data_IF_368900631479
#
_entry.id   IF_368900631479
#
_cell.length_a   1.000
_cell.length_b   1.000
_cell.length_c   1.000
_cell.angle_alpha   90.00
_cell.angle_beta   90.00
_cell.angle_gamma   90.00
#
_symmetry.space_group_name_H-M   'P 1'
#
loop_
_entity.id
_entity.type
_entity.pdbx_description
1 polymer ?
#
# COMPACT_ATOMS: atom_id res chain seq x y z
N UNK A 1 -10.50 19.18 5.84
CA UNK A 1 -10.94 17.27 5.41
C UNK A 1 -11.48 17.67 3.92
N UNK A 2 -11.48 17.13 3.29
CA UNK A 2 -12.64 16.87 1.92
C UNK A 2 -13.73 16.88 1.73
N UNK A 3 -15.13 17.54 1.21
CA UNK A 3 -16.24 17.26 1.71
C UNK A 3 -16.82 16.30 1.08
N UNK A 4 -16.03 15.21 0.23
CA UNK A 4 -16.76 14.26 0.14
C UNK A 4 -15.52 13.58 0.13
N UNK A 5 -15.48 12.02 0.73
CA UNK A 5 -14.60 11.26 1.31
C UNK A 5 -15.23 9.51 0.39
N UNK A 6 -14.57 9.13 -0.68
CA UNK A 6 -14.48 7.81 -0.86
C UNK A 6 -13.80 6.57 -0.92
N UNK A 7 -14.65 5.56 -0.18
CA UNK A 7 -13.71 4.53 -0.02
C UNK A 7 -14.16 3.57 -0.76
N UNK A 8 -13.05 2.60 -1.51
CA UNK A 8 -13.29 1.60 -2.45
C UNK A 8 -12.57 0.18 -2.41
N UNK A 9 -11.24 0.46 -1.28
CA UNK A 9 -10.26 -0.41 -0.77
C UNK A 9 -11.05 -1.01 0.16
N UNK A 10 -11.81 -2.35 -0.15
CA UNK A 10 -12.61 -3.17 0.75
C UNK A 10 -13.87 -2.54 0.65
N UNK A 11 -14.92 -2.45 1.51
CA UNK A 11 -16.13 -2.55 1.64
C UNK A 11 -16.21 -1.09 1.55
N UNK A 12 -17.34 -0.71 0.42
CA UNK A 12 -17.69 0.72 -0.38
C UNK A 12 -18.20 1.45 0.83
N UNK A 13 -17.65 2.77 0.58
CA UNK A 13 -18.35 3.80 1.81
C UNK A 13 -18.08 5.02 0.55
N UNK A 14 -18.99 5.83 1.22
CA UNK A 14 -19.38 7.66 0.36
C UNK A 14 -19.68 8.60 1.82
N UNK A 15 -19.09 9.12 1.98
CA UNK A 15 -19.34 10.20 2.88
C UNK A 15 -19.71 11.70 2.41
N UNK A 16 -20.29 12.43 3.06
CA UNK A 16 -20.00 13.94 2.75
C UNK A 16 -20.57 14.46 4.04
N UNK A 17 -19.52 15.69 3.69
CA UNK A 17 -19.62 16.40 5.35
C UNK A 17 -19.71 15.46 6.49
N UNK A 18 -19.09 14.60 6.41
CA UNK A 18 -18.13 13.59 7.12
C UNK A 18 -19.67 12.62 7.77
N UNK A 19 -20.87 12.34 7.56
CA UNK A 19 -21.96 11.96 7.04
C UNK A 19 -22.15 10.64 6.33
N UNK A 20 -22.45 9.78 6.30
CA UNK A 20 -22.76 8.72 5.54
C UNK A 20 -23.94 9.12 4.36
N UNK A 21 -23.32 8.96 3.20
CA UNK A 21 -24.41 9.79 1.99
C UNK A 21 -25.25 8.80 1.91
N UNK A 22 -26.46 9.40 1.69
CA UNK A 22 -27.95 9.06 1.70
C UNK A 22 -28.51 8.78 0.63
N UNK A 23 -29.69 7.91 0.55
CA UNK A 23 -30.48 7.72 -1.13
C UNK A 23 -29.43 6.96 -2.23
N UNK A 24 -28.33 6.18 -1.84
CA UNK A 24 -27.61 5.67 -2.49
C UNK A 24 -27.90 3.91 -2.06
N UNK A 25 -29.36 3.40 -1.75
CA UNK A 25 -29.42 2.20 -1.71
C UNK A 25 -29.12 1.27 -2.49
N UNK A 26 -29.50 2.04 -3.91
CA UNK A 26 -29.42 0.51 -5.34
C UNK A 26 -27.93 0.75 -4.93
N UNK A 27 -27.74 -0.75 -5.32
CA UNK A 27 -26.40 -1.25 -5.53
C UNK A 27 -25.85 -0.93 -7.05
N UNK A 28 -26.63 -0.85 -8.03
CA UNK A 28 -26.39 -0.27 -9.93
C UNK A 28 -25.63 1.13 -9.41
N UNK A 29 -26.64 1.91 -8.35
CA UNK A 29 -26.35 3.56 -8.38
C UNK A 29 -24.46 3.68 -7.69
N UNK A 30 -24.59 3.03 -6.36
CA UNK A 30 -23.43 3.07 -5.60
C UNK A 30 -22.25 2.66 -6.60
N UNK A 31 -22.11 1.97 -7.36
CA UNK A 31 -21.36 1.01 -8.54
C UNK A 31 -21.42 1.89 -9.45
N UNK A 32 -21.80 2.54 -9.89
CA UNK A 32 -21.92 3.69 -11.51
C UNK A 32 -21.03 4.82 -10.24
N UNK A 33 -21.59 5.50 -9.45
CA UNK A 33 -20.67 6.16 -8.20
C UNK A 33 -19.28 6.02 -8.72
N UNK A 34 -18.92 4.88 -7.99
CA UNK A 34 -17.15 3.92 -7.99
C UNK A 34 -16.66 4.22 -9.56
N UNK A 35 -17.31 3.53 -10.52
CA UNK A 35 -16.89 3.65 -12.11
C UNK A 35 -16.78 4.98 -12.04
N UNK A 36 -17.76 6.04 -12.01
CA UNK A 36 -16.98 7.60 -12.75
C UNK A 36 -16.00 8.32 -11.62
N UNK A 37 -16.25 7.81 -10.03
CA UNK A 37 -14.97 8.08 -9.74
C UNK A 37 -13.71 7.79 -10.16
N UNK A 38 -13.43 6.36 -10.26
CA UNK A 38 -12.46 5.78 -10.55
C UNK A 38 -11.58 6.03 -11.92
N UNK A 39 -12.96 6.56 -12.55
CA UNK A 39 -12.43 6.60 -14.43
C UNK A 39 -12.69 8.14 -14.69
N UNK A 40 -12.83 9.21 -13.51
CA UNK A 40 -12.95 9.91 -13.62
C UNK A 40 -11.96 11.34 -14.61
N UNK A 41 -10.85 10.71 -14.83
CA UNK A 41 -10.66 11.52 -16.05
C UNK A 41 -10.62 11.73 -17.11
N UNK A 42 -11.86 11.28 -17.49
CA UNK A 42 -12.85 10.89 -18.85
C UNK A 42 -14.17 11.20 -18.87
N UNK A 43 -14.71 12.23 -19.50
CA UNK A 43 -15.91 11.88 -19.82
C UNK A 43 -16.16 10.95 -20.45
N UNK A 44 -17.84 10.24 -19.97
CA UNK A 44 -18.07 8.64 -20.48
C UNK A 44 -19.51 9.39 -21.09
N UNK A 45 -19.15 8.79 -22.12
CA UNK A 45 -20.68 8.63 -23.15
C UNK A 45 -22.20 7.94 -22.29
N UNK A 46 -22.88 9.04 -22.24
CA UNK A 46 -24.47 8.37 -21.34
C UNK A 46 -25.28 7.00 -22.05
N UNK A 47 -24.97 6.24 -23.37
CA UNK A 47 -25.07 5.29 -24.14
C UNK A 47 -24.28 4.43 -24.02
N UNK A 48 -23.01 4.69 -23.19
CA UNK A 48 -22.07 3.42 -23.31
C UNK A 48 -21.92 3.18 -21.70
N UNK A 49 -22.52 4.25 -20.93
CA UNK A 49 -22.85 3.95 -19.10
C UNK A 49 -24.03 3.16 -19.18
N UNK A 50 -24.97 3.48 -19.82
CA UNK A 50 -26.35 2.50 -20.67
C UNK A 50 -26.24 1.07 -20.20
N UNK A 51 -25.69 0.91 -21.40
CA UNK A 51 -25.02 -0.46 -22.00
C UNK A 51 -24.38 -1.17 -20.76
N UNK A 52 -23.18 -0.79 -20.16
CA UNK A 52 -22.54 -0.97 -19.00
C UNK A 52 -23.23 -1.54 -18.04
N UNK A 53 -24.45 -0.77 -17.05
CA UNK A 53 -25.18 -0.64 -16.14
C UNK A 53 -26.32 -1.37 -16.18
N UNK A 54 -26.68 -1.53 -17.72
CA UNK A 54 -28.64 -2.30 -18.22
C UNK A 54 -28.25 -2.76 -18.87
N UNK A 55 -27.73 -3.36 -19.29
CA UNK A 55 -27.14 -4.55 -20.76
C UNK A 55 -28.26 -5.44 -21.29
N UNK A 56 -29.57 -5.83 -19.92
CA UNK A 56 -30.36 -6.61 -20.66
C UNK A 56 -31.74 -5.62 -20.53
N UNK A 57 -31.97 -4.62 -20.38
CA UNK A 57 -32.62 -3.86 -21.02
C UNK A 57 -32.72 -2.87 -22.20
N UNK A 58 -34.02 -3.01 -23.12
CA UNK A 58 -34.10 -1.92 -24.11
C UNK A 58 -33.13 -0.69 -23.94
N UNK A 59 -32.69 -0.20 -25.07
CA UNK A 59 -31.87 0.99 -25.10
C UNK A 59 -32.92 1.84 -24.47
N UNK A 60 -34.09 2.46 -24.47
CA UNK A 60 -35.04 3.40 -24.47
C UNK A 60 -35.28 2.94 -22.29
N UNK A 61 -35.16 2.08 -22.09
CA UNK A 61 -35.34 1.60 -20.33
C UNK A 61 -33.88 1.89 -19.93
N UNK A 62 -33.05 1.62 -20.81
CA UNK A 62 -31.65 1.84 -20.23
C UNK A 62 -31.01 3.16 -19.75
N UNK A 63 -31.63 3.67 -20.85
CA UNK A 63 -31.10 5.18 -21.04
C UNK A 63 -32.04 6.24 -19.98
N UNK A 64 -33.27 5.87 -19.66
CA UNK A 64 -34.30 6.02 -18.49
C UNK A 64 -33.54 6.02 -17.18
N UNK A 65 -32.95 4.66 -17.05
CA UNK A 65 -32.48 4.00 -15.56
C UNK A 65 -30.87 4.89 -15.36
N UNK A 66 -30.49 5.00 -16.18
CA UNK A 66 -29.68 5.93 -16.03
C UNK A 66 -29.80 7.51 -15.69
N UNK A 67 -30.83 8.09 -16.55
CA UNK A 67 -31.02 9.39 -16.10
C UNK A 67 -31.81 9.62 -14.66
N UNK A 68 -32.41 8.03 -14.27
CA UNK A 68 -32.99 8.22 -12.64
C UNK A 68 -31.92 8.08 -11.71
N UNK A 69 -30.78 6.97 -12.44
CA UNK A 69 -29.47 7.01 -11.47
C UNK A 69 -28.67 8.46 -11.10
N UNK A 70 -28.45 8.92 -12.12
CA UNK A 70 -27.95 10.27 -12.70
C UNK A 70 -28.89 11.24 -11.47
N UNK A 71 -30.22 11.26 -11.65
CA UNK A 71 -30.66 12.48 -10.71
C UNK A 71 -30.95 12.08 -9.60
N UNK A 72 -31.04 10.41 -8.68
CA UNK A 72 -30.77 9.63 -7.20
C UNK A 72 -29.08 10.49 -6.80
N UNK A 73 -27.82 10.27 -7.69
CA UNK A 73 -26.67 10.71 -7.41
C UNK A 73 -26.26 11.97 -7.31
N UNK A 74 -26.79 13.15 -8.01
CA UNK A 74 -26.95 14.33 -7.49
C UNK A 74 -27.59 14.98 -6.70
N UNK A 75 -28.99 14.35 -6.27
CA UNK A 75 -29.53 14.61 -4.83
C UNK A 75 -28.85 14.04 -3.43
N UNK A 76 -28.01 12.87 -3.74
CA UNK A 76 -27.11 12.53 -2.54
C UNK A 76 -26.20 13.38 -3.10
N UNK A 77 -25.56 13.70 -3.66
CA UNK A 77 -24.21 14.75 -3.37
C UNK A 77 -24.35 16.17 -3.04
N UNK A 78 -25.98 16.49 -2.75
CA UNK A 78 -26.28 17.75 -2.56
C UNK A 78 -26.01 18.96 -4.05
N UNK A 79 -26.15 18.34 -4.78
CA UNK A 79 -26.41 18.90 -5.94
C UNK A 79 -28.26 19.14 -6.27
N UNK A 80 -28.78 19.90 -5.78
CA UNK A 80 -30.35 19.88 -6.65
C UNK A 80 -30.19 20.67 -7.72
N UNK A 81 -30.62 20.28 -8.60
CA UNK A 81 -31.30 21.42 -9.99
C UNK A 81 -31.49 22.76 -9.44
N UNK A 82 -30.96 23.94 -9.87
CA UNK A 82 -31.16 24.88 -10.17
C UNK A 82 -30.32 26.17 -10.17
N UNK A 83 -29.23 26.02 -10.15
CA UNK A 83 -28.52 26.88 -10.83
C UNK A 83 -28.09 27.38 -12.03
N UNK A 84 -29.32 27.78 -12.81
CA UNK A 84 -29.35 28.11 -13.79
C UNK A 84 -27.65 29.05 -14.24
N UNK A 85 -27.29 29.22 -14.98
CA UNK A 85 -25.87 30.03 -15.63
C UNK A 85 -26.75 31.45 -15.61
N UNK A 86 -27.19 31.83 -14.40
CA UNK A 86 -26.87 33.45 -15.00
C UNK A 86 -25.52 34.38 -14.75
N UNK A 87 -25.28 35.23 -15.94
CA UNK A 87 -23.98 35.52 -15.90
C UNK A 87 -24.15 36.48 -14.75
N UNK A 88 -22.85 36.71 -13.67
CA UNK A 88 -23.04 37.65 -12.58
C UNK A 88 -22.43 36.96 -11.01
N UNK A 89 -23.14 36.00 -10.76
CA UNK A 89 -23.56 35.50 -9.67
C UNK A 89 -22.56 34.81 -9.08
N UNK A 90 -21.66 34.98 -7.87
CA UNK A 90 -20.74 34.17 -6.82
C UNK A 90 -20.67 32.39 -7.18
N UNK A 91 -19.26 32.45 -7.67
CA UNK A 91 -19.54 30.61 -8.08
C UNK A 91 -20.00 29.76 -6.89
N UNK A 92 -20.97 29.05 -7.10
CA UNK A 92 -21.59 27.82 -6.06
C UNK A 92 -20.22 26.68 -5.71
N UNK A 93 -20.24 26.02 -5.11
CA UNK A 93 -19.58 24.60 -4.86
C UNK A 93 -19.50 24.51 -6.21
N UNK A 94 -17.97 23.87 -6.28
CA UNK A 94 -17.68 23.45 -6.96
C UNK A 94 -18.57 21.87 -7.43
N UNK A 95 -19.15 21.44 -9.04
CA UNK A 95 -20.01 20.48 -8.48
C UNK A 95 -19.16 18.80 -8.86
N UNK A 96 -20.11 18.42 -8.09
CA UNK A 96 -19.41 16.74 -7.54
C UNK A 96 -19.73 15.54 -8.83
N UNK A 97 -20.55 16.23 -10.34
CA UNK A 97 -20.93 15.42 -11.55
C UNK A 97 -20.91 16.94 -13.03
N UNK A 98 -20.31 16.27 -13.71
CA UNK A 98 -20.27 17.20 -14.59
C UNK A 98 -21.18 16.28 -15.59
N UNK A 99 -22.63 17.03 -15.63
CA UNK A 99 -23.65 16.33 -16.80
C UNK A 99 -24.00 17.24 -17.67
N UNK A 100 -23.33 16.43 -19.29
CA UNK A 100 -24.38 17.05 -20.50
C UNK A 100 -25.14 16.51 -20.90
N UNK A 101 -25.93 16.67 -21.78
CA UNK A 101 -26.87 15.64 -22.73
C UNK A 101 -26.43 14.47 -23.57
N UNK A 102 -24.95 14.55 -23.62
CA UNK A 102 -24.32 13.41 -24.09
C UNK A 102 -23.45 12.18 -23.08
N UNK A 103 -22.84 13.15 -22.33
CA UNK A 103 -21.36 12.53 -21.49
C UNK A 103 -22.20 13.01 -19.87
N UNK A 104 -21.52 12.42 -19.20
CA UNK A 104 -21.33 12.23 -17.26
C UNK A 104 -19.67 12.42 -16.96
N UNK A 105 -19.17 13.13 -16.44
CA UNK A 105 -17.92 12.85 -15.62
C UNK A 105 -18.03 13.05 -13.89
N UNK A 106 -17.65 12.16 -13.60
CA UNK A 106 -17.13 12.46 -11.98
C UNK A 106 -15.74 13.91 -12.28
N UNK A 107 -16.42 14.65 -11.56
CA UNK A 107 -15.38 16.32 -11.48
C UNK A 107 -14.15 16.18 -10.55
N UNK A 108 -13.28 15.22 -11.62
CA UNK A 108 -11.85 15.65 -11.14
C UNK A 108 -11.16 17.02 -9.80
N UNK A 109 -11.47 18.17 -10.16
CA UNK A 109 -11.17 19.41 -9.18
C UNK A 109 -12.70 19.59 -8.36
N UNK A 110 -13.21 18.71 -7.83
CA UNK A 110 -14.02 18.33 -7.04
C UNK A 110 -13.21 18.35 -5.45
N UNK A 111 -13.56 18.89 -4.47
CA UNK A 111 -13.61 18.73 -2.76
C UNK A 111 -13.92 16.99 -2.64
N UNK A 112 -13.06 16.29 -3.54
CA UNK A 112 -13.41 14.60 -2.76
C UNK A 112 -11.94 14.38 -2.76
N UNK A 113 -11.83 13.19 -1.47
CA UNK A 113 -10.71 12.08 -1.57
C UNK A 113 -11.23 10.99 -1.71
N UNK A 114 -10.43 10.00 -2.28
CA UNK A 114 -10.82 8.97 -2.67
C UNK A 114 -9.29 8.08 -2.34
N UNK A 115 -9.68 7.16 -1.54
CA UNK A 115 -8.50 5.75 -0.73
C UNK A 115 -7.87 5.85 -2.68
N UNK A 116 -8.47 5.17 -3.43
CA UNK A 116 -7.56 4.43 -4.76
C UNK A 116 -6.77 5.39 -5.11
N UNK A 117 -7.14 6.65 -5.63
CA UNK A 117 -6.45 7.66 -5.94
C UNK A 117 -4.87 8.40 -4.51
N UNK A 118 -5.42 8.31 -3.70
CA UNK A 118 -4.27 8.33 -2.37
C UNK A 118 -3.53 6.85 -2.40
N UNK A 119 -4.27 6.01 -2.27
CA UNK A 119 -3.11 5.01 -2.91
C UNK A 119 -1.96 4.96 -4.09
N UNK A 120 -2.78 4.87 -4.87
CA UNK A 120 -1.67 5.15 -6.20
C UNK A 120 -1.01 6.41 -6.39
N UNK A 121 -1.27 7.32 -5.61
CA UNK A 121 -0.32 8.54 -5.92
C UNK A 121 0.59 8.00 -4.39
N UNK A 122 0.72 7.66 -3.75
CA UNK A 122 1.32 7.17 -2.55
C UNK A 122 2.69 6.43 -3.16
N UNK A 123 2.42 5.22 -4.34
CA UNK A 123 3.06 4.38 -4.40
C UNK A 123 3.53 5.24 -6.22
N UNK A 124 2.93 6.09 -6.95
CA UNK A 124 3.77 6.50 -7.85
C UNK A 124 5.02 7.62 -7.33
N UNK A 125 4.76 8.29 -6.32
CA UNK A 125 5.45 9.16 -5.58
C UNK A 125 6.91 7.82 -5.11
N UNK A 126 6.53 7.10 -4.47
CA UNK A 126 7.38 5.81 -4.21
C UNK A 126 8.18 5.84 -5.34
N UNK A 127 7.75 5.78 -6.41
CA UNK A 127 8.73 4.84 -7.67
C UNK A 127 9.39 6.41 -8.46
N UNK A 128 8.45 7.40 -8.34
CA UNK A 128 9.14 8.39 -8.98
C UNK A 128 10.66 8.94 -7.39
N UNK A 129 10.36 8.47 -6.72
CA UNK A 129 11.54 9.43 -5.43
C UNK A 129 13.00 8.56 -5.82
N UNK A 130 14.13 9.58 -6.05
CA UNK A 130 15.32 9.40 -6.38
C UNK A 130 16.06 8.59 -4.77
N UNK A 131 16.10 7.18 -4.73
CA UNK A 131 17.04 6.56 -3.89
C UNK A 131 18.23 5.63 -4.21
N UNK A 132 19.16 5.43 -3.93
CA UNK A 132 19.68 4.48 -4.37
C UNK A 132 19.21 2.72 -3.59
N UNK A 133 19.17 2.55 -2.31
CA UNK A 133 17.77 1.57 -2.16
C UNK A 133 16.51 1.89 -1.36
N UNK A 134 15.93 1.37 -2.00
CA UNK A 134 14.08 1.39 -1.26
C UNK A 134 14.18 0.95 0.44
N UNK A 135 14.80 0.10 0.52
CA UNK A 135 14.83 -0.76 1.85
C UNK A 135 15.54 0.08 2.92
N UNK A 136 16.24 1.38 2.42
CA UNK A 136 16.47 2.10 3.31
C UNK A 136 16.09 3.76 3.63
N UNK A 137 15.62 4.08 2.12
CA UNK A 137 14.42 5.28 2.44
C UNK A 137 13.42 5.49 3.51
N UNK A 138 13.83 6.06 3.99
CA UNK A 138 12.73 6.31 5.30
C UNK A 138 11.87 7.30 4.53
N UNK A 139 11.60 8.11 3.69
CA UNK A 139 10.52 8.69 3.02
C UNK A 139 9.55 8.02 2.43
N UNK A 140 10.13 6.73 1.39
CA UNK A 140 9.60 6.27 0.94
C UNK A 140 8.62 5.01 2.07
N UNK A 141 9.37 4.41 2.83
CA UNK A 141 8.65 4.16 3.70
C UNK A 141 7.24 4.65 4.76
N UNK A 142 7.43 6.34 4.96
CA UNK A 142 6.03 6.53 4.93
C UNK A 142 5.13 6.41 4.18
N UNK A 143 5.38 6.93 2.94
CA UNK A 143 4.58 6.73 2.07
C UNK A 143 4.18 5.25 1.57
N UNK A 144 4.57 4.10 2.11
CA UNK A 144 4.48 2.82 1.78
C UNK A 144 3.29 2.45 3.01
N UNK A 145 3.66 3.08 4.32
CA UNK A 145 2.80 2.86 5.03
C UNK A 145 1.80 3.52 5.55
N UNK A 146 1.31 4.49 4.16
CA UNK A 146 0.52 5.45 3.83
C UNK A 146 -0.36 4.18 3.44
N UNK A 147 -0.07 3.93 2.11
CA UNK A 147 -0.56 3.35 1.60
C UNK A 147 -1.07 1.80 2.22
N UNK A 148 -0.19 1.21 2.23
CA UNK A 148 -0.84 -0.15 3.54
C UNK A 148 -1.76 0.09 4.31
N UNK A 149 -2.27 1.82 5.52
CA UNK A 149 -3.46 1.43 5.91
C UNK A 149 -4.45 1.82 4.95
N UNK A 150 -4.15 2.28 3.93
CA UNK A 150 -5.61 2.61 2.63
C UNK A 150 -5.83 1.04 2.01
N UNK A 151 -5.41 0.46 1.89
CA UNK A 151 -5.94 -1.10 1.35
C UNK A 151 -6.10 -1.83 2.36
N UNK A 152 -7.54 -1.80 2.98
CA UNK A 152 -8.52 -2.43 3.88
C UNK A 152 -8.71 -3.58 3.02
N UNK A 153 -8.86 -4.06 2.06
CA UNK A 153 -9.08 -4.94 1.21
C UNK A 153 -8.86 -5.00 -0.21
N UNK A 154 -9.44 -6.19 -1.34
CA UNK A 154 -9.82 -5.54 -2.79
C UNK A 154 -10.82 -4.93 -2.52
N UNK A 155 -10.25 -3.84 -4.28
CA UNK A 155 -10.83 -3.20 -4.97
C UNK A 155 -12.70 -4.13 -5.14
N UNK A 156 -13.52 -2.86 -4.02
CA UNK A 156 -14.92 -2.96 -4.56
C UNK A 156 -15.37 -4.78 -3.46
N UNK A 157 -15.20 -5.01 -3.13
CA UNK A 157 -15.01 -5.94 -1.71
C UNK A 157 -17.00 -6.29 -1.85
N UNK A 158 -17.00 -7.37 -2.18
CA UNK A 158 -18.76 -7.91 -2.04
C UNK A 158 -19.72 -7.28 -3.10
N UNK A 159 -19.08 -6.56 -3.76
CA UNK A 159 -19.70 -5.80 -4.96
C UNK A 159 -19.98 -6.80 -6.09
N UNK A 160 -21.23 -7.43 -6.16
CA UNK A 160 -21.17 -7.80 -8.03
C UNK A 160 -22.39 -7.27 -8.64
N UNK A 161 -22.54 -7.47 -10.10
CA UNK A 161 -23.75 -6.62 -10.86
C UNK A 161 -24.17 -8.23 -11.57
N UNK A 162 -25.03 -8.77 -11.32
CA UNK A 162 -25.78 -9.43 -12.21
C UNK A 162 -26.05 -8.95 -13.62
N UNK A 163 -25.96 -9.68 -14.66
CA UNK A 163 -26.00 -9.49 -15.78
C UNK A 163 -25.09 -8.05 -16.27
N UNK A 164 -24.17 -7.48 -15.84
CA UNK A 164 -23.26 -6.95 -16.44
C UNK A 164 -22.03 -6.99 -16.47
N UNK A 165 -21.48 -8.08 -17.18
CA UNK A 165 -20.51 -8.80 -17.59
C UNK A 165 -19.36 -8.00 -18.09
N UNK A 166 -19.41 -6.68 -18.81
CA UNK A 166 -18.83 -5.60 -18.95
C UNK A 166 -18.39 -5.00 -17.90
N UNK A 167 -18.78 -4.80 -16.56
CA UNK A 167 -18.76 -3.76 -15.42
C UNK A 167 -17.52 -5.19 -14.69
N UNK A 168 -18.17 -6.21 -14.76
CA UNK A 168 -17.21 -7.19 -13.72
C UNK A 168 -15.87 -7.46 -14.09
N UNK A 169 -15.76 -7.34 -15.56
CA UNK A 169 -14.21 -7.64 -15.96
C UNK A 169 -13.63 -6.28 -15.92
N UNK A 170 -14.11 -4.92 -16.17
CA UNK A 170 -13.28 -3.92 -15.43
C UNK A 170 -13.13 -3.81 -14.21
N UNK A 171 -14.29 -4.38 -12.73
CA UNK A 171 -13.59 -4.52 -11.78
C UNK A 171 -12.95 -5.38 -11.43
N UNK A 172 -12.68 -6.58 -12.07
CA UNK A 172 -11.71 -7.38 -11.86
C UNK A 172 -10.39 -7.03 -12.66
N UNK A 173 -10.10 -6.30 -13.77
CA UNK A 173 -8.60 -5.75 -13.44
C UNK A 173 -8.24 -4.94 -12.87
N UNK A 174 -9.11 -4.31 -12.00
CA UNK A 174 -8.78 -3.19 -11.04
C UNK A 174 -8.73 -3.92 -10.01
N UNK A 175 -9.44 -4.76 -9.65
CA UNK A 175 -9.11 -5.65 -8.74
C UNK A 175 -7.94 -6.41 -8.22
N UNK A 176 -7.41 -7.04 -9.58
CA UNK A 176 -6.22 -7.27 -9.52
C UNK A 176 -4.78 -6.80 -9.73
N UNK A 177 -4.99 -5.18 -10.11
CA UNK A 177 -4.00 -4.25 -10.65
C UNK A 177 -3.90 -3.92 -9.36
N UNK A 178 -4.83 -3.54 -8.28
CA UNK A 178 -4.66 -3.04 -6.87
C UNK A 178 -3.88 -4.33 -6.15
N UNK A 179 -4.76 -5.52 -6.24
CA UNK A 179 -4.22 -6.56 -5.55
C UNK A 179 -2.76 -6.58 -5.34
N UNK A 180 -1.65 -6.36 -6.62
CA UNK A 180 -0.53 -6.71 -6.93
C UNK A 180 0.33 -5.65 -6.32
N UNK A 181 -0.49 -4.26 -6.25
CA UNK A 181 0.20 -3.00 -5.95
C UNK A 181 0.49 -3.06 -4.21
N UNK A 182 -0.31 -3.66 -3.64
CA UNK A 182 -0.62 -3.98 -2.18
C UNK A 182 0.08 -4.97 -1.96
N UNK A 183 0.25 -6.51 -2.52
CA UNK A 183 1.09 -7.11 -2.26
C UNK A 183 2.44 -6.28 -2.37
N UNK A 184 3.31 -5.83 -3.46
CA UNK A 184 4.17 -5.00 -3.62
C UNK A 184 4.52 -3.66 -2.45
N UNK A 185 3.41 -3.02 -1.99
CA UNK A 185 3.61 -2.58 -0.62
C UNK A 185 4.40 -2.90 0.34
N UNK A 186 3.32 -4.49 0.49
CA UNK A 186 3.99 -5.16 2.04
C UNK A 186 5.41 -5.58 1.73
N UNK A 187 5.68 -6.23 0.40
CA UNK A 187 7.13 -6.60 0.32
C UNK A 187 8.16 -5.36 0.44
N UNK A 188 8.02 -4.30 0.52
CA UNK A 188 9.03 -3.42 0.57
C UNK A 188 8.84 -3.34 1.37
N UNK A 189 7.78 -3.09 2.21
CA UNK A 189 7.73 -2.67 3.81
C UNK A 189 8.63 -3.36 4.62
N UNK A 190 8.48 -4.72 4.17
CA UNK A 190 8.85 -5.83 5.30
C UNK A 190 10.19 -5.95 4.69
N UNK A 191 11.32 -5.95 3.37
CA UNK A 191 12.45 -5.49 2.97
C UNK A 191 12.95 -3.95 4.27
N UNK A 192 12.37 -3.08 3.95
CA UNK A 192 12.24 -2.10 5.13
C UNK A 192 12.91 -2.31 6.12
N UNK A 193 12.12 -3.36 6.91
CA UNK A 193 11.89 -3.42 8.09
C UNK A 193 12.64 -4.56 8.43
N UNK A 194 13.57 -5.11 7.90
CA UNK A 194 14.66 -6.05 8.14
C UNK A 194 15.60 -5.79 7.76
N UNK A 195 15.85 -4.89 7.16
CA UNK A 195 17.28 -3.84 6.71
C UNK A 195 17.29 -3.25 8.08
N UNK A 196 15.97 -3.04 8.82
CA UNK A 196 16.88 -1.73 10.03
C UNK A 196 16.20 -2.76 11.02
N UNK A 197 16.63 -3.62 11.56
CA UNK A 197 16.47 -4.77 12.22
C UNK A 197 15.10 -4.05 13.28
N UNK A 198 14.08 -3.57 12.89
CA UNK A 198 12.68 -3.38 13.14
C UNK A 198 12.14 -4.48 13.41
N UNK A 199 12.12 -5.72 13.99
CA UNK A 199 11.43 -7.45 13.62
C UNK A 199 9.73 -7.26 13.84
N UNK A 200 9.49 -6.68 15.11
CA UNK A 200 7.65 -6.76 14.96
C UNK A 200 7.12 -5.97 13.42
N UNK A 201 7.43 -4.64 13.48
CA UNK A 201 7.18 -4.52 12.23
C UNK A 201 7.38 -5.14 10.81
N UNK A 202 7.96 -5.27 10.85
CA UNK A 202 8.63 -6.75 9.53
C UNK A 202 7.80 -8.01 9.43
N UNK A 203 7.49 -8.37 10.79
CA UNK A 203 6.73 -9.61 11.04
C UNK A 203 5.37 -9.33 11.06
N UNK A 204 4.71 -8.28 11.15
CA UNK A 204 3.67 -7.67 10.71
C UNK A 204 3.17 -7.31 9.40
N UNK A 205 4.18 -6.89 8.76
CA UNK A 205 3.90 -6.50 7.18
C UNK A 205 4.18 -8.06 6.27
N UNK A 206 5.15 -9.07 7.27
CA UNK A 206 5.36 -10.36 6.46
C UNK A 206 4.07 -11.06 6.63
N UNK A 207 3.18 -10.86 7.85
CA UNK A 207 2.06 -11.98 7.88
C UNK A 207 0.48 -11.42 7.14
N UNK A 208 0.45 -10.19 7.44
CA UNK A 208 -0.28 -9.42 6.23
C UNK A 208 -0.24 -9.58 4.72
N UNK A 209 1.08 -9.44 4.46
CA UNK A 209 1.34 -10.23 2.90
C UNK A 209 1.46 -11.65 2.38
N UNK A 210 1.91 -12.22 3.36
CA UNK A 210 1.18 -13.51 3.14
C UNK A 210 -0.28 -14.16 3.67
N UNK A 211 -1.24 -13.13 3.82
CA UNK A 211 -2.17 -13.32 3.91
C UNK A 211 -3.22 -12.82 2.92
N UNK A 212 -2.18 -11.85 2.74
CA UNK A 212 -3.31 -11.47 1.34
C UNK A 212 -2.92 -11.96 -0.20
N UNK A 213 -2.04 -12.82 -0.20
CA UNK A 213 -1.66 -13.56 -1.24
C UNK A 213 -1.06 -15.11 -0.54
N UNK A 214 -1.62 -16.38 -0.27
CA UNK A 214 -1.47 -17.24 0.45
C UNK A 214 -0.71 -18.20 -0.32
N UNK A 215 -0.37 -18.04 -2.03
CA UNK A 215 0.26 -18.59 -2.77
C UNK A 215 1.38 -18.30 -3.23
N UNK A 216 1.72 -16.82 -3.20
CA UNK A 216 2.70 -16.20 -3.59
C UNK A 216 4.31 -17.02 -2.61
N UNK A 217 4.86 -17.84 -3.00
CA UNK A 217 5.94 -18.43 -2.01
C UNK A 217 7.20 -17.16 -2.08
N UNK A 218 7.32 -15.93 -2.86
CA UNK A 218 8.14 -14.89 -1.97
C UNK A 218 7.61 -14.53 -0.74
N UNK A 219 6.08 -14.03 -0.72
CA UNK A 219 5.48 -13.62 0.78
C UNK A 219 5.81 -14.38 1.57
N UNK A 220 5.66 -16.30 1.63
CA UNK A 220 6.07 -16.90 2.48
C UNK A 220 6.82 -17.53 2.89
N UNK A 221 8.26 -17.17 1.96
CA UNK A 221 10.00 -17.03 2.30
C UNK A 221 9.94 -15.83 3.36
N UNK A 222 9.31 -14.61 2.95
CA UNK A 222 9.30 -13.13 3.73
C UNK A 222 8.95 -13.47 5.31
N UNK A 223 7.96 -13.85 5.28
CA UNK A 223 6.93 -14.53 6.51
C UNK A 223 8.21 -15.59 7.28
N UNK A 224 8.47 -16.38 6.88
CA UNK A 224 9.53 -17.44 7.64
C UNK A 224 10.65 -16.58 7.79
N UNK A 225 11.16 -16.08 6.96
CA UNK A 225 12.66 -14.84 7.48
C UNK A 225 11.95 -14.50 8.57
N UNK A 226 11.33 -13.78 8.67
CA UNK A 226 10.72 -12.39 9.72
C UNK A 226 10.77 -13.34 10.74
N UNK A 227 9.95 -14.58 10.80
CA UNK A 227 9.56 -15.25 12.18
C UNK A 227 10.77 -15.85 12.67
N UNK A 228 11.92 -16.48 11.91
CA UNK A 228 13.34 -16.74 12.29
C UNK A 228 14.05 -15.38 12.52
N UNK A 229 13.91 -14.38 12.35
CA UNK A 229 14.52 -13.11 12.86
C UNK A 229 13.93 -12.82 14.24
N UNK A 230 12.67 -12.90 14.49
CA UNK A 230 12.26 -12.73 15.74
C UNK A 230 12.30 -13.76 16.76
N UNK A 231 13.15 -15.02 16.55
CA UNK A 231 12.97 -15.93 17.27
C UNK A 231 11.82 -17.56 17.41
N UNK A 232 11.22 -17.14 16.61
CA UNK A 232 10.03 -17.98 16.42
C UNK A 232 10.45 -18.92 15.39
N UNK A 233 11.15 -19.89 15.34
CA UNK A 233 11.97 -20.87 14.96
C UNK A 233 10.96 -21.80 14.53
N UNK A 234 10.14 -22.37 15.35
CA UNK A 234 9.30 -23.32 15.18
C UNK A 234 8.13 -23.10 14.51
N UNK A 235 7.55 -21.81 14.80
CA UNK A 235 6.84 -21.63 13.84
C UNK A 235 6.59 -20.94 11.95
N UNK A 236 8.22 -20.56 11.85
CA UNK A 236 8.92 -20.23 10.76
C UNK A 236 8.75 -21.78 10.12
N UNK A 237 8.68 -23.14 10.71
CA UNK A 237 8.96 -24.25 10.40
C UNK A 237 7.96 -24.95 10.12
N UNK A 238 7.04 -24.74 10.98
CA UNK A 238 5.59 -24.77 10.76
C UNK A 238 4.87 -24.29 9.59
N UNK A 239 5.28 -23.19 9.56
CA UNK A 239 4.85 -22.32 8.03
C UNK A 239 4.71 -23.02 6.60
N UNK A 240 6.23 -22.95 6.58
CA UNK A 240 7.20 -24.40 5.56
C UNK A 240 6.03 -25.38 5.14
N UNK A 241 5.90 -26.00 6.19
CA UNK A 241 5.20 -27.28 6.06
C UNK A 241 3.43 -27.33 5.98
N UNK A 242 2.82 -25.96 6.63
CA UNK A 242 1.49 -25.28 5.77
C UNK A 242 1.39 -24.74 4.63
N UNK A 243 3.01 -24.54 4.07
CA UNK A 243 2.84 -23.83 2.43
C UNK A 243 3.14 -25.01 1.61
N UNK A 244 4.21 -26.21 2.10
CA UNK A 244 3.99 -27.34 1.68
C UNK A 244 2.41 -28.09 1.16
N UNK A 245 1.74 -28.16 2.09
CA UNK A 245 0.93 -28.67 2.36
C UNK A 245 -0.50 -28.27 1.20
N UNK A 246 -0.34 -26.89 1.48
CA UNK A 246 -0.92 -25.84 0.59
C UNK A 246 -1.00 -26.05 -1.09
N UNK A 247 0.56 -25.84 -0.92
CA UNK A 247 0.87 -26.11 -2.46
C UNK A 247 0.82 -27.55 -3.00
N UNK A 248 0.88 -28.74 -2.29
CA UNK A 248 0.07 -29.84 -3.03
C UNK A 248 -0.93 -30.39 -3.26
N UNK A 249 -2.03 -29.50 -2.62
CA UNK A 249 -3.08 -29.75 -2.40
C UNK A 249 -3.71 -28.95 -3.33
N UNK A 250 -3.71 -27.84 -3.95
CA UNK A 250 -4.18 -26.51 -4.68
C UNK A 250 -3.88 -26.95 -6.01
N UNK A 251 -2.43 -26.74 -5.57
CA UNK A 251 -1.69 -26.94 -7.33
C UNK A 251 -0.60 -27.90 -7.76
N UNK A 252 -0.76 -28.86 -7.05
CA UNK A 252 -0.01 -30.38 -6.89
C UNK A 252 1.38 -30.19 -7.44
N UNK A 253 2.05 -29.19 -7.14
CA UNK A 253 3.71 -28.58 -7.01
C UNK A 253 4.43 -28.71 -5.16
N UNK A 254 5.58 -28.84 -5.45
CA UNK A 254 6.46 -28.64 -4.36
C UNK A 254 6.55 -27.47 -4.40
N UNK A 255 7.22 -26.47 -3.25
CA UNK A 255 7.96 -25.42 -2.94
C UNK A 255 9.23 -25.16 -3.86
N UNK A 256 9.19 -24.20 -4.26
CA UNK A 256 10.86 -23.27 -5.70
C UNK A 256 12.02 -23.63 -4.32
N UNK A 257 12.83 -24.33 -5.00
CA UNK A 257 14.23 -24.44 -4.31
C UNK A 257 14.85 -23.55 -3.62
N UNK A 258 14.29 -21.63 -3.52
CA UNK A 258 14.65 -21.09 -2.43
C UNK A 258 13.73 -20.83 -1.14
N UNK A 259 12.87 -21.48 -1.30
CA UNK A 259 12.06 -21.60 -0.25
C UNK A 259 12.51 -22.47 0.31
N UNK A 260 12.97 -24.43 -0.15
CA UNK A 260 13.52 -25.31 0.58
C UNK A 260 14.76 -24.82 1.18
N UNK A 261 15.63 -24.15 0.32
CA UNK A 261 17.20 -23.84 0.96
C UNK A 261 16.60 -22.81 2.54
N UNK A 262 15.83 -22.09 2.47
CA UNK A 262 15.37 -21.12 3.28
C UNK A 262 15.23 -22.43 4.57
N UNK A 263 13.86 -22.88 4.53
CA UNK A 263 13.75 -24.04 5.32
C UNK A 263 14.76 -24.63 5.59
N UNK A 264 15.77 -25.45 5.25
CA UNK A 264 17.07 -26.48 5.79
C UNK A 264 18.00 -25.09 6.62
N UNK A 265 18.37 -24.15 6.15
CA UNK A 265 19.17 -23.04 6.37
C UNK A 265 18.71 -23.10 8.38
N UNK A 266 16.90 -22.58 7.95
CA UNK A 266 16.18 -22.44 9.42
C UNK A 266 16.48 -23.78 10.40
N UNK A 267 16.41 -24.69 9.85
CA UNK A 267 16.25 -26.00 10.51
C UNK A 267 17.58 -26.38 11.65
N UNK A 268 18.85 -25.98 10.50
CA UNK A 268 20.09 -26.17 10.92
C UNK A 268 20.78 -25.13 12.17
N UNK A 269 19.49 -24.00 12.06
CA UNK A 269 19.56 -22.89 13.09
C UNK A 269 21.10 -21.93 13.10
N UNK A 270 21.20 -22.25 11.38
CA UNK A 270 22.54 -21.57 11.07
C UNK A 270 21.74 -19.83 11.14
N UNK A 271 22.50 -18.47 11.06
CA UNK A 271 22.13 -17.83 11.96
C UNK A 271 21.42 -17.01 10.11
N UNK A 272 19.56 -16.79 10.55
CA UNK A 272 19.14 -16.51 8.60
C UNK A 272 20.04 -14.73 8.53
N UNK A 273 20.57 -14.21 8.53
CA UNK A 273 21.27 -13.41 8.21
C UNK A 273 20.43 -12.66 7.04
N UNK A 274 20.20 -11.87 6.98
CA UNK A 274 19.72 -11.15 5.58
C UNK A 274 20.55 -11.17 4.55
N UNK A 275 20.18 -11.84 3.73
CA UNK A 275 21.23 -11.50 2.46
C UNK A 275 20.53 -10.71 1.44
N UNK A 276 20.47 -9.33 2.02
CA UNK A 276 20.83 -8.68 1.14
C UNK A 276 21.95 -8.69 0.02
N UNK A 277 22.01 -8.71 -1.00
CA UNK A 277 23.22 -8.41 -2.06
C UNK A 277 23.59 -7.30 -1.70
N UNK A 278 25.30 -7.12 -1.32
CA UNK A 278 26.02 -6.10 -1.08
C UNK A 278 26.27 -4.95 0.08
N UNK A 279 26.03 -5.95 1.53
CA UNK A 279 26.31 -5.38 2.65
C UNK A 279 27.58 -6.24 2.87
N UNK A 280 28.95 -6.18 2.61
CA UNK A 280 30.19 -6.58 2.41
C UNK A 280 30.73 -6.27 3.20
N UNK A 281 29.98 -4.88 4.16
CA UNK A 281 30.85 -4.92 5.50
C UNK A 281 31.03 -5.43 6.47
N UNK A 282 31.75 -6.68 7.51
CA UNK A 282 31.49 -7.54 8.52
C UNK A 282 32.54 -6.06 9.52
N UNK A 283 31.57 -5.00 9.87
CA UNK A 283 31.22 -4.54 11.39
C UNK A 283 31.44 -5.41 12.18
N UNK A 284 32.25 -6.13 13.08
CA UNK A 284 32.54 -6.98 14.48
C UNK A 284 31.53 -6.79 15.24
N UNK A 285 30.79 -7.94 15.39
CA UNK A 285 29.53 -7.58 16.15
C UNK A 285 29.89 -7.92 17.90
N UNK A 286 29.85 -6.62 18.73
CA UNK A 286 30.12 -6.53 20.24
C UNK A 286 29.67 -7.63 20.84
N UNK A 287 30.09 -8.26 21.78
CA UNK A 287 29.54 -9.49 22.46
C UNK A 287 29.17 -9.30 23.80
N UNK A 288 29.34 -7.92 24.18
CA UNK A 288 28.60 -7.25 25.67
C UNK A 288 27.89 -5.85 25.18
N UNK A 289 26.67 -5.99 26.18
CA UNK A 289 25.65 -4.88 26.18
C UNK A 289 26.73 -3.49 25.89
N UNK A 290 26.16 -2.28 25.04
CA UNK A 290 27.04 -1.59 25.28
C UNK A 290 25.93 -0.27 26.53
N UNK A 291 26.90 0.17 27.22
CA UNK A 291 26.58 0.89 28.29
C UNK A 291 27.33 1.93 28.72
N UNK A 292 26.13 2.72 29.05
CA UNK A 292 26.36 4.50 29.03
C UNK A 292 27.30 5.10 28.11
N UNK A 293 27.81 6.34 27.97
CA UNK A 293 27.90 7.19 27.42
C UNK A 293 26.92 7.52 26.02
N UNK A 294 26.07 7.39 26.61
CA UNK A 294 25.15 7.95 25.43
C UNK A 294 24.79 9.09 24.57
N UNK A 295 25.38 10.16 25.53
CA UNK A 295 25.52 11.63 25.13
C UNK A 295 26.75 11.35 23.86
N UNK A 296 27.85 10.59 24.26
CA UNK A 296 28.96 10.99 23.17
C UNK A 296 28.80 10.27 22.13
N UNK A 297 27.73 9.03 22.13
CA UNK A 297 27.41 8.06 21.04
C UNK A 297 26.66 9.10 19.96
N UNK A 298 25.51 9.94 20.73
CA UNK A 298 24.74 11.20 20.41
C UNK A 298 25.51 11.88 19.34
N UNK A 299 26.79 12.64 20.23
CA UNK A 299 27.50 13.38 19.77
C UNK A 299 28.33 12.85 18.28
N UNK A 300 28.56 11.49 18.21
CA UNK A 300 29.78 11.20 17.07
C UNK A 300 28.55 10.46 15.92
N UNK A 301 27.21 10.05 16.78
CA UNK A 301 26.25 10.15 15.24
C UNK A 301 25.86 11.14 14.53
N UNK A 302 25.96 12.34 15.30
CA UNK A 302 25.19 13.93 14.72
C UNK A 302 26.58 13.90 14.07
N UNK A 303 27.77 14.24 14.16
CA UNK A 303 29.04 14.35 13.53
C UNK A 303 29.06 13.94 11.65
N UNK A 304 28.44 11.84 12.03
CA UNK A 304 28.78 10.88 10.85
C UNK A 304 27.51 11.37 10.22
N UNK A 305 26.58 11.75 10.69
CA UNK A 305 25.74 12.27 9.62
C UNK A 305 25.84 13.75 8.84
N UNK A 306 26.60 14.26 9.08
CA UNK A 306 27.26 15.68 8.77
C UNK A 306 28.01 15.33 7.26
N UNK A 307 27.26 15.52 5.98
CA UNK A 307 27.67 15.39 4.88
C UNK A 307 29.44 16.96 4.85
N UNK A 308 29.70 16.98 5.73
CA UNK A 308 30.65 17.83 5.45
C UNK A 308 31.85 16.89 6.44
N UNK A 309 31.30 16.13 7.30
CA UNK A 309 32.55 15.57 7.96
C UNK A 309 33.24 14.36 7.15
N UNK A 310 34.07 14.43 6.34
CA UNK A 310 34.61 13.13 5.88
C UNK A 310 35.75 12.29 6.51
N UNK A 311 35.98 12.67 7.73
CA UNK A 311 36.93 11.64 8.85
C UNK A 311 36.41 12.42 10.19
N UNK A 312 36.62 11.65 11.01
CA UNK A 312 36.21 11.34 12.32
C UNK A 312 36.99 11.08 13.13
N UNK A 313 37.76 11.67 14.12
CA UNK A 313 38.73 10.83 14.85
C UNK A 313 38.32 10.81 16.62
N UNK A 314 38.29 9.73 17.04
CA UNK A 314 38.00 9.81 18.66
C UNK A 314 39.58 9.87 18.86
N UNK A 315 40.16 10.67 20.08
CA UNK A 315 40.98 10.52 21.11
C UNK A 315 40.64 10.28 22.99
N UNK A 316 41.56 10.06 23.25
CA UNK A 316 41.10 9.87 24.46
C UNK A 316 42.16 8.74 25.07
N UNK A 317 42.72 8.23 26.56
CA UNK A 317 43.40 7.53 27.16
C UNK A 317 43.48 5.92 26.52
N UNK A 318 44.17 5.28 26.99
CA UNK A 318 43.79 3.55 26.50
C UNK A 318 43.04 3.00 27.55
N UNK A 319 42.97 2.54 26.59
CA UNK A 319 41.70 1.22 27.78
C UNK A 319 40.25 2.50 27.78
N UNK A 320 40.03 3.85 27.27
CA UNK A 320 38.88 3.87 27.31
C UNK A 320 37.43 3.60 26.72
N UNK A 321 37.39 2.88 25.97
CA UNK A 321 36.17 2.51 25.16
C UNK A 321 36.19 2.81 23.78
N UNK A 322 37.48 3.67 23.35
CA UNK A 322 36.89 4.32 21.99
C UNK A 322 36.73 3.21 20.67
N UNK A 323 37.58 2.08 20.66
CA UNK A 323 37.02 1.38 19.67
C UNK A 323 35.69 1.01 19.66
N UNK A 324 35.42 0.74 21.00
CA UNK A 324 33.68 0.36 21.10
C UNK A 324 32.57 1.45 21.18
N UNK A 325 33.00 2.33 21.38
CA UNK A 325 32.27 3.76 21.01
C UNK A 325 31.88 3.62 19.36
N UNK A 326 33.24 3.69 18.38
CA UNK A 326 33.17 3.72 17.05
C UNK A 326 32.15 2.15 16.49
N UNK A 327 32.42 1.26 17.21
CA UNK A 327 31.87 0.15 16.73
C UNK A 327 30.38 0.63 17.07
N UNK A 328 30.03 1.05 17.56
CA UNK A 328 28.45 1.09 18.30
C UNK A 328 27.79 2.12 17.51
N UNK A 329 28.57 3.26 17.20
CA UNK A 329 28.27 4.19 16.52
C UNK A 329 27.81 3.82 14.88
N UNK A 330 29.27 2.61 14.40
CA UNK A 330 29.22 2.23 13.11
C UNK A 330 27.98 1.44 13.02
N UNK A 331 27.58 0.74 14.00
CA UNK A 331 26.04 -0.63 13.74
C UNK A 331 24.73 0.75 13.74
N UNK A 332 25.06 1.35 14.60
CA UNK A 332 23.93 2.56 14.46
C UNK A 332 23.61 3.23 13.22
N UNK A 333 24.85 3.68 12.66
CA UNK A 333 24.76 4.77 11.25
C UNK A 333 24.78 3.50 10.15
N UNK A 334 24.62 2.07 10.42
CA UNK A 334 24.89 1.25 8.91
C UNK A 334 24.10 1.65 7.72
N UNK A 335 22.56 1.72 7.89
CA UNK A 335 21.63 2.16 7.22
C UNK A 335 21.84 3.45 6.55
N UNK A 336 23.05 4.29 7.06
CA UNK A 336 22.83 5.67 6.56
C UNK A 336 24.25 5.21 5.58
N UNK A 337 24.96 4.50 5.78
CA UNK A 337 25.96 4.50 4.88
C UNK A 337 25.92 2.86 3.46
N UNK A 338 25.28 3.09 3.00
CA UNK A 338 24.72 1.65 2.30
C UNK A 338 26.13 1.12 1.82
N UNK A 339 26.85 2.21 1.43
CA UNK A 339 28.35 1.56 0.44
C UNK A 339 29.45 1.13 1.31
N UNK A 340 29.13 1.12 3.06
CA UNK A 340 30.58 0.72 4.08
C UNK A 340 30.73 1.52 4.76
#
# INVERSE_FOLDING_TARGET
MARCAILLLGTMQFTLDGSPLQGLESAKVRTLLAYLVVESAQAHERERLAGLFWPEMSEAQARHSLSQAIYNLRQALGQTSKTGDLPGQPVGPVPFLLVTQHTVQFNPHSDTWIDVAEFSRCIANVRSHAHRRLETCGQCARLLRVAEQLYQGDFLTGVSLRGCQAFEEWATVWRERLHAQACQVLADLTGYYEARAELRQGLEAAQRWAQLDPLHETAQRGLMRALALDGQRTQALARYEGFRKLLTQDLNVAPGQETQQLYQRILAEETVQSSLPGMSGKLPVPLTPFVGRQEELAELTARLRDRQARLVTLLGPGGSGKTRLALHAAHSLRYDFPDG
#
